data_IF_909373566067
#
_entry.id   IF_909373566067
#
_cell.length_a   1.000
_cell.length_b   1.000
_cell.length_c   1.000
_cell.angle_alpha   90.00
_cell.angle_beta   90.00
_cell.angle_gamma   90.00
#
_symmetry.space_group_name_H-M   'P 1'
#
loop_
_entity.id
_entity.type
_entity.pdbx_description
1 polymer ?
#
# COMPACT_ATOMS: atom_id res chain seq x y z
N UNK A 1 50.48 -7.80 -12.69
CA UNK A 1 49.11 -7.53 -11.92
C UNK A 1 48.23 -9.17 -12.56
N UNK A 2 48.23 -9.85 -11.74
CA UNK A 2 47.36 -11.24 -12.11
C UNK A 2 46.16 -11.29 -12.37
N UNK A 3 45.57 -11.67 -13.09
CA UNK A 3 44.94 -11.92 -13.27
C UNK A 3 43.31 -12.21 -12.41
N UNK A 4 44.22 -13.52 -11.48
CA UNK A 4 43.17 -13.80 -10.16
C UNK A 4 42.93 -12.68 -9.63
N UNK A 5 43.83 -11.41 -9.22
CA UNK A 5 43.81 -10.62 -8.38
C UNK A 5 41.95 -9.47 -8.83
N UNK A 6 42.27 -8.89 -9.78
CA UNK A 6 40.87 -8.14 -10.79
C UNK A 6 39.86 -9.30 -10.40
N UNK A 7 39.53 -10.77 -10.72
CA UNK A 7 38.82 -11.52 -10.44
C UNK A 7 38.37 -11.85 -9.18
N UNK A 8 38.90 -12.04 -8.12
CA UNK A 8 39.15 -12.04 -6.99
C UNK A 8 37.86 -10.24 -6.32
N UNK A 9 38.68 -9.03 -6.62
CA UNK A 9 37.93 -7.83 -6.30
C UNK A 9 37.20 -7.80 -6.84
N UNK A 10 36.63 -8.07 -8.28
CA UNK A 10 35.69 -7.84 -8.89
C UNK A 10 34.27 -8.49 -8.32
N UNK A 11 34.48 -9.97 -7.46
CA UNK A 11 33.61 -10.87 -7.33
C UNK A 11 33.11 -10.13 -5.59
N UNK A 12 34.30 -9.90 -5.13
CA UNK A 12 33.86 -8.71 -3.50
C UNK A 12 32.91 -7.76 -3.84
N UNK A 13 33.11 -6.88 -4.82
CA UNK A 13 32.88 -5.41 -5.03
C UNK A 13 31.33 -5.80 -5.24
N UNK A 14 30.94 -6.45 -5.70
CA UNK A 14 29.10 -7.03 -6.29
C UNK A 14 28.23 -7.77 -5.46
N UNK A 15 29.21 -8.38 -4.37
CA UNK A 15 28.08 -8.95 -3.38
C UNK A 15 28.35 -8.00 -1.88
N UNK A 16 28.81 -6.93 -2.13
CA UNK A 16 28.62 -5.77 -1.14
C UNK A 16 28.28 -4.66 -1.38
N UNK A 17 27.48 -4.61 -2.54
CA UNK A 17 26.67 -3.71 -3.00
C UNK A 17 25.30 -4.65 -3.48
N UNK A 18 24.25 -4.32 -2.00
CA UNK A 18 23.18 -4.33 -1.65
C UNK A 18 22.74 -3.28 -3.01
N UNK A 19 22.05 -2.90 -4.45
CA UNK A 19 21.40 -2.11 -4.88
C UNK A 19 20.35 -2.34 -4.13
N UNK A 20 20.36 -2.00 -3.39
CA UNK A 20 19.20 -0.94 -2.38
C UNK A 20 19.09 -0.22 -3.84
N UNK A 21 18.32 -0.24 -4.40
CA UNK A 21 17.39 0.39 -5.49
C UNK A 21 16.45 1.83 -4.71
N UNK A 22 17.06 2.66 -3.89
CA UNK A 22 16.42 3.67 -3.60
C UNK A 22 15.59 3.53 -4.10
N UNK A 23 13.94 3.68 -3.85
CA UNK A 23 12.64 4.32 -4.99
C UNK A 23 12.32 5.51 -3.73
N UNK A 24 13.68 6.54 -4.84
CA UNK A 24 13.52 7.85 -4.40
C UNK A 24 11.92 7.82 -5.17
N UNK A 25 10.87 8.67 -4.53
CA UNK A 25 9.75 8.95 -4.86
C UNK A 25 9.94 10.29 -5.10
N UNK A 26 10.30 11.26 -6.11
CA UNK A 26 10.54 12.67 -6.53
C UNK A 26 9.38 13.35 -6.74
N UNK A 27 8.58 12.45 -7.45
CA UNK A 27 7.02 13.39 -7.21
C UNK A 27 6.32 13.47 -6.39
N UNK A 28 7.00 12.99 -4.83
CA UNK A 28 6.34 13.10 -3.18
C UNK A 28 7.12 14.47 -2.86
N UNK A 29 6.18 15.89 -2.27
CA UNK A 29 6.73 16.64 -1.66
C UNK A 29 7.53 16.11 -0.83
N UNK A 30 8.73 17.63 -0.21
CA UNK A 30 9.46 17.11 1.16
C UNK A 30 8.73 17.27 2.49
N UNK A 31 7.59 18.29 1.80
CA UNK A 31 6.66 18.82 2.87
C UNK A 31 6.34 17.35 3.62
N UNK A 32 5.52 16.34 3.00
CA UNK A 32 4.82 15.15 3.49
C UNK A 32 6.09 14.27 4.31
N UNK A 33 7.18 13.88 3.90
CA UNK A 33 8.43 13.32 5.05
C UNK A 33 8.67 13.95 5.77
N UNK A 34 8.47 15.48 5.65
CA UNK A 34 8.52 15.94 7.14
C UNK A 34 7.22 15.90 8.52
N UNK A 35 5.86 16.14 7.68
CA UNK A 35 4.56 16.07 8.40
C UNK A 35 4.25 14.23 8.47
N UNK A 36 4.95 14.05 7.95
CA UNK A 36 5.18 12.03 8.59
C UNK A 36 6.36 11.61 9.24
N UNK A 37 6.99 12.45 9.80
CA UNK A 37 8.41 12.56 10.46
C UNK A 37 9.38 11.40 10.35
N UNK A 38 9.64 11.63 8.45
CA UNK A 38 10.50 10.47 7.95
C UNK A 38 11.70 11.13 7.01
N UNK A 39 12.53 10.76 7.06
CA UNK A 39 13.47 11.31 6.02
C UNK A 39 13.19 11.30 5.16
N UNK A 40 13.89 12.04 4.28
CA UNK A 40 13.82 11.77 2.12
C UNK A 40 14.26 10.37 2.04
N UNK A 41 15.24 9.65 2.33
CA UNK A 41 15.37 8.45 1.87
C UNK A 41 14.78 7.48 2.67
N UNK A 42 13.30 7.29 3.37
CA UNK A 42 12.60 6.46 3.51
C UNK A 42 12.44 5.38 3.13
N UNK A 43 12.42 4.01 2.96
CA UNK A 43 12.15 2.93 2.24
C UNK A 43 10.55 3.23 2.03
N UNK A 44 10.00 2.15 0.91
CA UNK A 44 9.34 1.91 0.59
C UNK A 44 8.02 1.75 1.70
N UNK A 45 8.33 1.06 2.18
CA UNK A 45 7.50 0.42 3.39
C UNK A 45 7.10 1.03 4.71
N UNK A 46 8.41 1.99 4.81
CA UNK A 46 8.01 2.98 5.95
C UNK A 46 7.18 4.03 5.17
N UNK A 47 6.91 4.67 4.48
CA UNK A 47 6.49 5.33 3.70
C UNK A 47 5.40 5.24 3.74
N UNK A 48 5.00 4.15 3.60
CA UNK A 48 3.49 3.18 2.97
C UNK A 48 2.94 3.39 4.43
N UNK A 49 3.70 2.59 5.32
CA UNK A 49 3.08 2.51 6.82
C UNK A 49 2.59 3.96 7.54
N UNK A 50 3.19 4.71 7.31
CA UNK A 50 3.02 6.06 7.93
C UNK A 50 2.28 6.86 6.91
N UNK A 51 2.04 6.76 6.04
CA UNK A 51 0.84 7.37 4.60
C UNK A 51 -0.28 6.72 5.38
N UNK A 52 -0.59 5.13 5.42
CA UNK A 52 -1.52 4.21 5.47
C UNK A 52 -1.75 4.41 6.77
N UNK A 53 -1.38 4.92 8.13
CA UNK A 53 -1.46 5.45 9.18
C UNK A 53 -1.99 6.72 9.34
N UNK A 54 -1.72 7.84 8.58
CA UNK A 54 -2.54 9.28 8.50
C UNK A 54 -3.51 8.93 7.75
N UNK A 55 -3.88 8.47 6.41
CA UNK A 55 -4.92 8.00 6.10
C UNK A 55 -6.09 7.23 6.80
N UNK A 56 -5.55 5.91 7.25
CA UNK A 56 -6.63 5.70 8.30
C UNK A 56 -7.13 6.61 9.41
N UNK A 57 -6.08 7.26 9.64
CA UNK A 57 -7.22 8.17 11.38
C UNK A 57 -7.83 8.79 11.47
N UNK A 58 -8.64 8.54 11.88
CA UNK A 58 -10.23 9.72 12.23
C UNK A 58 -9.75 11.45 12.26
N UNK A 59 -8.48 11.14 13.25
CA UNK A 59 -8.19 12.32 13.82
C UNK A 59 -7.80 13.03 12.34
N UNK A 60 -7.52 12.59 11.79
CA UNK A 60 -7.12 13.40 10.37
C UNK A 60 -7.93 12.94 9.36
N UNK A 61 -9.60 12.84 9.38
CA UNK A 61 -10.79 12.91 8.58
C UNK A 61 -10.65 11.27 8.14
N UNK A 62 -10.60 10.31 8.24
CA UNK A 62 -10.65 8.91 8.31
C UNK A 62 -12.22 8.85 8.94
N UNK A 63 -13.07 8.10 8.31
CA UNK A 63 -13.95 7.28 9.12
C UNK A 63 -15.27 8.44 8.77
N UNK A 64 -16.46 8.41 9.32
CA UNK A 64 -17.86 9.61 9.20
C UNK A 64 -18.04 10.57 9.71
N UNK A 65 -16.65 11.09 10.16
CA UNK A 65 -16.76 12.45 10.50
C UNK A 65 -17.49 12.95 11.64
N UNK A 66 -16.78 14.43 12.42
CA UNK A 66 -17.36 14.91 13.79
C UNK A 66 -18.96 14.73 13.66
N UNK A 67 -19.53 14.90 12.39
CA UNK A 67 -21.33 15.34 12.58
C UNK A 67 -22.04 13.50 12.23
N UNK A 68 -21.70 12.28 12.53
CA UNK A 68 -22.00 11.32 11.92
C UNK A 68 -23.25 10.74 12.59
N UNK A 69 -23.19 11.41 13.89
CA UNK A 69 -24.80 11.26 14.51
C UNK A 69 -25.78 11.74 13.91
N UNK A 70 -25.42 12.71 12.64
CA UNK A 70 -26.58 13.77 12.00
C UNK A 70 -27.39 12.47 11.03
N UNK A 71 -26.33 11.81 10.47
CA UNK A 71 -26.73 11.07 9.32
C UNK A 71 -26.05 9.45 9.07
N UNK A 72 -27.13 8.71 8.46
CA UNK A 72 -26.86 7.20 8.28
C UNK A 72 -25.77 6.86 6.99
N UNK A 73 -25.43 5.90 6.42
CA UNK A 73 -25.28 4.86 5.78
C UNK A 73 -26.37 4.36 4.97
N UNK A 74 -26.27 5.02 3.43
CA UNK A 74 -27.45 4.41 2.79
C UNK A 74 -26.85 2.81 2.17
N UNK A 75 -27.74 2.09 1.47
CA UNK A 75 -26.90 0.82 0.87
C UNK A 75 -25.96 1.13 -0.11
N UNK A 76 -25.91 2.25 -1.00
CA UNK A 76 -24.69 2.40 -1.79
C UNK A 76 -23.40 2.86 -0.93
N UNK A 77 -23.72 3.70 0.44
CA UNK A 77 -22.42 4.29 0.72
C UNK A 77 -21.44 3.10 1.33
N UNK A 78 -21.89 1.95 1.02
CA UNK A 78 -20.61 0.74 1.12
C UNK A 78 -19.49 0.74 0.33
N UNK A 79 -20.02 1.14 -0.74
CA UNK A 79 -19.07 1.88 -2.32
C UNK A 79 -18.26 2.84 -2.04
N UNK A 80 -19.16 3.99 -1.59
CA UNK A 80 -18.41 5.23 -1.82
C UNK A 80 -17.45 5.38 -0.39
N UNK A 81 -17.81 4.85 0.83
CA UNK A 81 -16.69 4.89 1.58
C UNK A 81 -16.46 3.58 2.53
N UNK A 82 -15.55 2.20 2.01
CA UNK A 82 -16.00 1.26 2.06
C UNK A 82 -14.86 0.78 3.25
N UNK A 83 -14.42 1.91 3.40
CA UNK A 83 -13.45 1.31 4.89
C UNK A 83 -14.30 1.24 5.79
N UNK A 84 -15.69 2.29 5.93
CA UNK A 84 -16.24 2.53 7.19
C UNK A 84 -17.32 1.69 7.00
N UNK A 85 -17.72 1.19 5.78
CA UNK A 85 -19.22 0.51 5.66
C UNK A 85 -19.32 -0.37 5.19
N UNK A 86 -18.21 -1.04 4.47
CA UNK A 86 -18.40 -2.12 3.63
C UNK A 86 -18.23 -3.32 4.34
N UNK A 87 -19.16 -4.28 3.23
CA UNK A 87 -19.19 -6.01 4.19
C UNK A 87 -19.53 -6.70 2.80
N UNK A 88 -19.49 -7.57 2.88
CA UNK A 88 -19.05 -8.72 2.26
C UNK A 88 -20.55 -9.02 1.58
N UNK A 89 -20.91 -9.80 0.77
CA UNK A 89 -22.24 -9.97 0.56
C UNK A 89 -22.29 -11.56 0.75
N UNK A 90 -23.60 -11.86 1.92
CA UNK A 90 -23.79 -13.18 2.10
C UNK A 90 -24.61 -14.26 1.37
N UNK A 91 -24.76 -14.02 -0.11
CA UNK A 91 -25.28 -14.84 -0.91
C UNK A 91 -24.17 -16.08 -1.73
N UNK A 92 -23.29 -15.32 -1.25
CA UNK A 92 -22.34 -16.71 -2.17
C UNK A 92 -21.15 -16.77 -0.74
N UNK A 93 -21.57 -18.15 -0.37
CA UNK A 93 -20.61 -19.25 0.99
C UNK A 93 -19.53 -19.70 0.73
N UNK A 94 -18.70 -18.92 -0.54
CA UNK A 94 -17.69 -19.84 -1.13
C UNK A 94 -16.26 -19.53 -0.63
N UNK A 95 -15.32 -20.19 -0.28
CA UNK A 95 -13.99 -20.03 0.01
C UNK A 95 -13.64 -20.90 -1.20
N UNK A 96 -13.01 -19.52 -2.44
CA UNK A 96 -12.48 -19.96 -3.92
C UNK A 96 -10.92 -19.53 -3.98
N UNK A 97 -10.19 -20.07 -4.80
CA UNK A 97 -8.62 -19.88 -4.79
C UNK A 97 -8.90 -18.69 -6.52
N UNK A 98 -7.84 -18.57 -6.37
CA UNK A 98 -7.83 -17.67 -7.86
C UNK A 98 -7.76 -17.69 -8.66
N UNK A 99 -7.93 -18.93 -8.85
CA UNK A 99 -8.41 -19.08 -10.96
C UNK A 99 -10.23 -19.42 -10.84
N UNK A 100 -10.88 -19.59 -9.56
CA UNK A 100 -12.11 -19.66 -9.63
C UNK A 100 -12.54 -18.21 -9.86
N UNK A 101 -11.84 -17.09 -9.05
CA UNK A 101 -12.66 -15.84 -8.99
C UNK A 101 -12.56 -15.34 -10.67
N UNK A 102 -11.90 -15.46 -11.81
CA UNK A 102 -11.62 -15.52 -13.16
C UNK A 102 -12.55 -16.03 -13.47
N UNK A 103 -12.78 -17.09 -13.09
CA UNK A 103 -13.81 -18.45 -14.45
C UNK A 103 -15.41 -17.94 -14.00
N UNK A 104 -15.41 -17.29 -12.59
CA UNK A 104 -17.05 -17.13 -12.01
C UNK A 104 -17.66 -16.32 -12.52
N UNK A 105 -16.61 -14.96 -12.47
CA UNK A 105 -16.95 -13.42 -12.46
C UNK A 105 -16.64 -13.29 -14.23
N UNK A 106 -16.20 -14.08 -14.83
CA UNK A 106 -16.41 -13.77 -16.30
C UNK A 106 -18.14 -14.17 -17.08
N UNK A 107 -18.73 -15.01 -15.96
CA UNK A 107 -19.64 -15.26 -16.79
C UNK A 107 -20.90 -14.47 -15.45
N UNK A 108 -20.28 -13.62 -14.36
CA UNK A 108 -21.53 -12.95 -13.37
C UNK A 108 -21.56 -11.62 -13.88
N UNK A 109 -20.11 -11.16 -14.52
CA UNK A 109 -19.97 -10.02 -14.34
C UNK A 109 -18.73 -9.47 -15.45
N UNK A 110 -19.34 -9.76 -16.64
CA UNK A 110 -18.69 -10.07 -18.44
C UNK A 110 -17.73 -8.27 -18.68
#
# INVERSE_FOLDING_TARGET
MSVGLCRLLGVVLCLLLPASSWADFPSVPRELYKALSLEDDASPKELYEAVKKRYKDPATGSGPGALAQYWEPIPYSMYMDPASFYKPPSSMKEVVERPECVKCHTDESP
#
